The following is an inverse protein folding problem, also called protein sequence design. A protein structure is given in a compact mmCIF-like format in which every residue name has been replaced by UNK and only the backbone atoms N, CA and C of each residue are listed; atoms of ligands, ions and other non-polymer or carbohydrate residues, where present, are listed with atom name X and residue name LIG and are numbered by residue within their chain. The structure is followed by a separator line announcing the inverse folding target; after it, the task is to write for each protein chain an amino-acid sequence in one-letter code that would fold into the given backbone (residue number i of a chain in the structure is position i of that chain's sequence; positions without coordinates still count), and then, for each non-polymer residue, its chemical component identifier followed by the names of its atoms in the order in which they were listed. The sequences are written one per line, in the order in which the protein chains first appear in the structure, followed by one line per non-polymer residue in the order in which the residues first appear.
data_IF_069595443746
#
_entry.id   IF_069595443746
#
_cell.length_a   1.000
_cell.length_b   1.000
_cell.length_c   1.000
_cell.angle_alpha   90.00
_cell.angle_beta   90.00
_cell.angle_gamma   90.00
#
_symmetry.space_group_name_H-M   'P 1'
#
loop_
_entity.id
_entity.type
_entity.pdbx_description
1 polymer ?
#
# COMPACT_ATOMS: atom_id res chain seq x y z
N UNK A 1 -14.35 -9.04 -3.12
CA UNK A 1 -13.26 -9.24 -2.63
C UNK A 1 -11.71 -9.21 -4.45
N UNK A 2 -11.05 -9.11 -4.06
CA UNK A 2 -10.10 -8.87 -5.29
C UNK A 2 -8.91 -9.52 -5.22
N UNK A 3 -8.30 -9.67 -6.46
CA UNK A 3 -7.37 -10.63 -6.47
C UNK A 3 -6.41 -10.16 -7.33
N UNK A 4 -4.91 -10.16 -6.67
CA UNK A 4 -4.02 -9.30 -7.82
C UNK A 4 -3.06 -10.62 -8.30
N UNK A 5 -2.73 -11.25 -9.28
CA UNK A 5 -2.03 -12.63 -9.97
C UNK A 5 -0.80 -11.77 -10.66
N UNK A 6 -0.34 -13.15 -10.93
CA UNK A 6 1.51 -13.21 -11.47
C UNK A 6 2.04 -11.72 -10.84
N UNK A 7 2.09 -12.22 -9.97
CA UNK A 7 3.24 -11.48 -8.89
C UNK A 7 4.18 -11.90 -8.60
N UNK A 8 6.01 -10.92 -8.27
CA UNK A 8 6.51 -11.46 -7.60
C UNK A 8 6.52 -11.00 -6.37
N UNK A 9 6.97 -12.39 -5.12
CA UNK A 9 7.00 -12.05 -3.71
C UNK A 9 8.31 -11.97 -3.09
N UNK A 10 8.58 -11.73 -2.07
CA UNK A 10 10.02 -12.07 -1.67
C UNK A 10 9.87 -13.09 -0.48
N UNK A 11 10.31 -14.39 -0.71
CA UNK A 11 10.02 -15.19 0.31
C UNK A 11 11.82 -15.90 0.51
N UNK A 12 11.38 -15.29 1.74
CA UNK A 12 13.23 -16.39 2.66
C UNK A 12 14.42 -15.64 1.62
N UNK A 13 14.27 -14.71 1.23
CA UNK A 13 15.19 -13.60 0.26
C UNK A 13 15.61 -14.11 -1.03
N UNK A 14 13.92 -14.90 -1.59
CA UNK A 14 14.39 -14.77 -2.98
C UNK A 14 12.68 -14.70 -3.19
N UNK A 15 12.72 -14.09 -4.59
CA UNK A 15 11.62 -13.70 -4.95
C UNK A 15 10.92 -14.72 -5.93
N UNK A 16 9.56 -14.94 -6.02
CA UNK A 16 8.50 -16.29 -6.18
C UNK A 16 7.51 -15.46 -6.90
N UNK A 17 7.21 -16.03 -7.71
CA UNK A 17 5.61 -16.09 -8.45
C UNK A 17 4.62 -16.82 -7.58
N UNK A 18 3.45 -15.79 -7.24
CA UNK A 18 2.37 -15.80 -6.75
C UNK A 18 1.03 -15.07 -6.81
N UNK A 19 0.24 -15.18 -6.74
CA UNK A 19 -1.12 -14.01 -6.33
C UNK A 19 -1.37 -14.26 -5.12
N UNK A 20 -2.16 -13.18 -4.83
CA UNK A 20 -3.03 -12.82 -3.75
C UNK A 20 -4.24 -11.91 -3.30
N UNK A 21 -4.92 -12.95 -2.47
CA UNK A 21 -6.19 -12.87 -2.52
C UNK A 21 -7.17 -11.77 -1.37
N UNK A 22 -7.52 -10.95 -1.42
CA UNK A 22 -8.11 -10.04 -0.87
C UNK A 22 -9.57 -9.90 -0.11
N UNK A 23 -9.92 -9.89 0.64
CA UNK A 23 -11.51 -10.18 1.34
C UNK A 23 -11.54 -8.43 2.33
N UNK A 24 -11.91 -7.79 1.36
CA UNK A 24 -12.59 -6.71 2.54
C UNK A 24 -10.65 -5.97 2.48
N UNK A 25 -10.68 -5.65 4.12
CA UNK A 25 -9.28 -4.78 4.61
C UNK A 25 -8.04 -6.06 4.84
N UNK A 26 -8.33 -7.72 4.71
CA UNK A 26 -7.65 -8.45 4.86
C UNK A 26 -6.86 -9.36 3.92
N UNK A 27 -5.33 -9.80 3.78
CA UNK A 27 -5.39 -10.91 2.88
C UNK A 27 -5.84 -12.00 3.43
N UNK A 28 -6.45 -13.09 2.32
CA UNK A 28 -7.41 -13.96 2.70
C UNK A 28 -6.19 -15.27 2.43
N UNK A 29 -5.68 -14.87 1.05
CA UNK A 29 -4.92 -16.20 0.82
C UNK A 29 -3.84 -15.56 -0.27
N UNK A 30 -2.16 -16.39 -0.03
CA UNK A 30 -1.41 -15.73 -1.11
C UNK A 30 -1.54 -17.56 -1.46
N UNK A 31 -0.98 -17.51 -2.69
CA UNK A 31 -0.51 -19.35 -3.56
C UNK A 31 -0.27 -18.94 -5.11
N UNK A 32 0.33 -20.26 -5.95
CA UNK A 32 0.39 -19.79 -7.21
C UNK A 32 -1.24 -19.59 -8.13
N UNK A 33 -1.83 -20.62 -7.78
CA UNK A 33 -3.00 -21.15 -8.38
C UNK A 33 -4.64 -20.94 -7.65
N UNK A 34 -4.91 -19.46 -7.28
CA UNK A 34 -6.16 -18.73 -6.44
C UNK A 34 -6.94 -19.10 -7.35
N UNK A 35 -8.01 -19.78 -7.35
CA UNK A 35 -9.34 -19.53 -8.23
C UNK A 35 -10.12 -19.02 -7.43
N UNK A 36 -11.00 -17.95 -8.43
CA UNK A 36 -11.80 -17.23 -7.97
C UNK A 36 -13.22 -17.29 -8.83
N UNK A 37 -14.37 -16.98 -8.37
CA UNK A 37 -15.52 -16.47 -8.95
C UNK A 37 -15.45 -15.71 -10.28
N UNK A 38 -16.16 -15.28 -11.20
CA UNK A 38 -15.98 -14.31 -12.03
C UNK A 38 -16.18 -13.12 -11.45
N UNK A 39 -16.98 -12.79 -10.76
CA UNK A 39 -17.42 -11.57 -10.11
C UNK A 39 -16.36 -11.20 -8.92
N UNK A 40 -14.90 -11.74 -9.62
CA UNK A 40 -14.20 -11.34 -8.15
C UNK A 40 -13.34 -10.21 -9.03
N UNK A 41 -12.82 -8.91 -8.69
CA UNK A 41 -11.72 -8.11 -9.18
C UNK A 41 -10.42 -8.47 -9.78
N UNK A 42 -9.85 -8.70 -11.19
CA UNK A 42 -8.68 -9.33 -11.09
C UNK A 42 -7.89 -7.87 -11.73
N UNK A 43 -6.68 -8.18 -10.71
CA UNK A 43 -5.65 -6.76 -11.25
C UNK A 43 -4.23 -8.05 -11.43
N UNK A 44 -3.75 -7.67 -12.92
CA UNK A 44 -2.61 -8.47 -13.45
C UNK A 44 -1.34 -7.58 -13.09
N UNK A 45 -0.53 -8.35 -12.25
CA UNK A 45 0.40 -7.74 -11.77
C UNK A 45 1.72 -7.79 -12.88
N UNK A 46 1.64 -8.44 -14.36
CA UNK A 46 2.38 -8.33 -14.89
C UNK A 46 4.01 -9.30 -14.59
N UNK A 47 4.50 -9.96 -13.56
CA UNK A 47 5.49 -10.01 -12.71
C UNK A 47 6.26 -9.32 -12.11
N UNK A 48 5.26 -8.11 -11.59
CA UNK A 48 6.34 -7.07 -11.07
C UNK A 48 6.10 -7.10 -9.35
N UNK A 49 7.13 -6.98 -9.00
CA UNK A 49 7.32 -7.00 -7.15
C UNK A 49 6.34 -6.08 -6.75
N UNK A 50 5.38 -7.05 -5.65
CA UNK A 50 4.82 -6.71 -4.58
C UNK A 50 5.56 -6.47 -3.05
N UNK A 51 5.26 -5.81 -2.56
CA UNK A 51 5.75 -5.28 -1.55
C UNK A 51 4.88 -5.18 -0.54
N UNK A 52 5.01 -5.78 1.27
CA UNK A 52 4.15 -5.01 2.00
C UNK A 52 4.06 -3.40 1.90
N UNK A 53 3.14 -3.21 2.26
CA UNK A 53 2.84 -1.62 2.52
C UNK A 53 3.94 -0.75 3.45
N UNK A 54 4.88 0.13 2.53
CA UNK A 54 5.84 0.79 4.00
C UNK A 54 5.16 1.41 4.88
N UNK A 55 6.17 1.77 5.72
CA UNK A 55 5.87 2.39 7.09
C UNK A 55 6.67 3.57 7.58
N UNK A 56 6.29 4.82 7.21
CA UNK A 56 7.15 5.48 7.35
C UNK A 56 7.00 6.39 8.58
N UNK A 57 7.78 6.25 9.86
CA UNK A 57 7.78 6.52 11.13
C UNK A 57 7.82 8.34 11.22
N UNK A 58 8.43 9.28 10.05
CA UNK A 58 8.22 11.09 10.35
C UNK A 58 8.27 11.19 9.20
N UNK A 59 6.66 12.25 8.74
CA UNK A 59 6.51 12.71 7.98
C UNK A 59 6.09 14.15 8.62
N UNK A 60 6.01 14.88 7.75
CA UNK A 60 5.51 16.09 8.03
C UNK A 60 4.54 17.13 6.60
N UNK A 61 3.09 16.80 7.35
CA UNK A 61 2.22 17.10 6.28
C UNK A 61 1.81 18.17 6.35
N UNK A 62 1.91 19.16 7.27
CA UNK A 62 2.08 20.70 7.50
C UNK A 62 0.48 20.97 7.60
N UNK A 63 -0.11 20.83 7.84
CA UNK A 63 -1.40 20.52 7.86
C UNK A 63 -2.28 20.06 9.52
N UNK A 64 -2.95 21.03 10.54
CA UNK A 64 -3.04 22.79 9.80
C UNK A 64 -2.20 23.37 10.27
N UNK A 65 -2.54 24.64 9.43
CA UNK A 65 -1.44 25.88 9.73
C UNK A 65 0.14 25.96 8.67
N UNK A 66 -0.01 24.49 7.82
CA UNK A 66 1.07 25.12 6.87
C UNK A 66 1.01 24.31 5.69
N UNK A 67 -0.93 25.03 5.25
CA UNK A 67 -1.53 24.34 4.07
C UNK A 67 -0.51 24.71 2.73
N UNK A 68 0.29 25.89 2.77
CA UNK A 68 0.94 26.38 1.70
C UNK A 68 2.10 25.86 1.26
N UNK A 69 2.02 24.72 2.09
CA UNK A 69 3.66 23.68 1.95
C UNK A 69 3.00 22.15 1.27
N UNK A 70 2.41 21.77 2.11
CA UNK A 70 1.60 20.54 2.36
C UNK A 70 0.13 20.38 2.81
N UNK A 71 -0.72 19.46 2.31
CA UNK A 71 -1.91 18.77 3.09
C UNK A 71 -1.75 17.87 3.70
N UNK A 72 -2.63 16.96 4.11
CA UNK A 72 -3.13 15.85 4.56
C UNK A 72 -3.23 15.21 3.33
N UNK A 73 -3.92 15.96 2.20
CA UNK A 73 -4.49 15.06 1.02
C UNK A 73 -3.08 14.60 0.07
N UNK A 74 -2.75 16.18 -0.34
CA UNK A 74 -0.84 16.12 -1.32
C UNK A 74 -0.17 15.38 -0.35
N UNK A 75 -0.14 15.27 0.99
CA UNK A 75 0.84 14.21 1.54
C UNK A 75 1.17 12.97 1.35
N UNK A 76 -0.05 12.51 1.71
CA UNK A 76 -0.48 11.29 1.59
C UNK A 76 -0.75 10.44 0.26
N UNK A 77 -0.95 11.65 -0.44
CA UNK A 77 -1.26 10.95 -1.99
C UNK A 77 0.12 10.89 -2.82
N UNK A 78 1.44 11.69 -1.96
CA UNK A 78 2.40 11.69 -2.28
C UNK A 78 2.91 10.29 -1.74
N UNK A 79 2.71 10.00 -0.74
CA UNK A 79 3.07 8.58 0.37
C UNK A 79 2.87 7.36 -0.15
N UNK A 80 1.73 6.99 -1.01
CA UNK A 80 1.29 6.26 -1.54
C UNK A 80 1.39 6.09 -2.83
N UNK A 81 1.93 7.18 -3.79
CA UNK A 81 2.81 7.21 -4.94
C UNK A 81 4.02 6.46 -4.62
N UNK A 82 4.73 6.62 -3.29
CA UNK A 82 6.11 6.29 -2.86
C UNK A 82 6.06 4.60 -2.37
N UNK A 83 4.90 4.16 -2.21
CA UNK A 83 4.68 2.91 -1.74
C UNK A 83 4.86 2.81 0.05
N UNK A 84 4.24 3.67 0.66
CA UNK A 84 3.82 3.83 1.84
C UNK A 84 2.29 3.97 2.02
N UNK A 85 2.14 2.77 2.64
CA UNK A 85 0.50 3.10 3.27
C UNK A 85 0.42 2.88 4.83
N UNK A 86 1.42 3.54 5.41
CA UNK A 86 1.13 4.23 6.82
C UNK A 86 2.20 5.37 7.30
N UNK A 87 1.79 6.43 7.54
CA UNK A 87 2.41 7.72 7.78
C UNK A 87 2.50 8.47 9.09
N UNK A 88 3.75 8.67 9.83
CA UNK A 88 2.99 9.20 10.84
C UNK A 88 3.91 10.24 10.91
N UNK A 89 2.43 11.20 11.18
CA UNK A 89 3.04 12.81 11.04
C UNK A 89 3.53 13.63 12.43
N UNK A 90 4.40 14.10 11.99
CA UNK A 90 5.37 15.11 13.37
C UNK A 90 4.19 15.89 13.70
N UNK A 91 4.28 16.60 14.90
CA UNK A 91 3.23 17.07 16.18
C UNK A 91 3.87 18.57 15.69
N UNK A 92 4.82 19.35 14.85
CA UNK A 92 5.01 20.60 14.48
C UNK A 92 4.35 21.02 13.50
N UNK A 93 2.33 21.23 14.00
CA UNK A 93 1.83 21.98 13.01
C UNK A 93 1.15 22.89 14.03
N UNK A 94 0.35 23.72 13.48
CA UNK A 94 -0.13 25.03 14.24
C UNK A 94 -1.86 25.00 14.01
N UNK A 95 -2.80 24.50 15.25
CA UNK A 95 -2.14 24.61 16.48
C UNK A 95 -1.67 23.19 16.48
N UNK A 96 -0.55 23.32 17.56
CA UNK A 96 0.36 21.73 18.06
C UNK A 96 -1.24 21.19 18.78
N UNK A 97 -0.52 19.51 17.90
CA UNK A 97 -1.48 18.48 18.55
C UNK A 97 -1.12 18.31 19.86
#
# INVERSE_FOLDING_TARGET
MQLIKNAQILRDGELSVASILIEGKYIKEIGTDISVDSTVEVIDAQGQFIAPGLIDVHVHLREPGGEHKETIETGTKAAARGGFTTVCPMPNTRPVP
#
